data_IF_072686753391
#
_entry.id   IF_072686753391
#
_cell.length_a   1.000
_cell.length_b   1.000
_cell.length_c   1.000
_cell.angle_alpha   90.00
_cell.angle_beta   90.00
_cell.angle_gamma   90.00
#
_symmetry.space_group_name_H-M   'P 1'
#
loop_
_entity.id
_entity.type
_entity.pdbx_description
1 polymer ?
#
# COMPACT_ATOMS: atom_id res chain seq x y z
N UNK A 1 7.33 12.49 -78.74
CA UNK A 1 8.37 11.51 -77.19
C UNK A 1 8.17 10.40 -77.86
N UNK A 2 9.33 9.72 -78.20
CA UNK A 2 9.22 7.92 -79.24
C UNK A 2 8.95 7.24 -77.96
N UNK A 3 8.24 6.44 -78.39
CA UNK A 3 7.96 4.97 -77.54
C UNK A 3 9.11 4.48 -76.60
N UNK A 4 10.76 4.32 -77.57
CA UNK A 4 11.72 3.77 -77.01
C UNK A 4 12.07 4.80 -75.67
N UNK A 5 12.10 5.95 -75.20
CA UNK A 5 12.46 7.16 -74.17
C UNK A 5 11.59 6.68 -73.17
N UNK A 6 9.88 5.75 -73.20
CA UNK A 6 9.43 5.58 -72.39
C UNK A 6 9.72 4.37 -71.49
N UNK A 7 10.29 3.63 -72.03
CA UNK A 7 10.46 2.11 -71.79
C UNK A 7 11.75 2.21 -71.18
N UNK A 8 12.53 3.11 -71.51
CA UNK A 8 13.76 3.37 -70.08
C UNK A 8 13.70 3.92 -69.25
N UNK A 9 13.23 4.99 -69.22
CA UNK A 9 12.42 5.02 -67.63
C UNK A 9 11.66 4.68 -66.67
N UNK A 10 11.01 3.39 -67.18
CA UNK A 10 10.28 2.23 -66.14
C UNK A 10 11.19 1.31 -66.46
N UNK A 11 12.01 1.20 -66.70
CA UNK A 11 13.53 0.49 -66.43
C UNK A 11 14.51 0.77 -65.32
N UNK A 12 14.30 2.27 -64.71
CA UNK A 12 15.55 2.60 -64.21
C UNK A 12 14.84 3.01 -62.68
N UNK A 13 13.54 2.47 -62.52
CA UNK A 13 13.00 2.58 -61.37
C UNK A 13 12.20 1.31 -60.04
N UNK A 14 12.59 0.21 -60.94
CA UNK A 14 12.91 -1.29 -60.60
C UNK A 14 13.81 -1.55 -59.40
N UNK A 15 15.27 -1.04 -59.71
CA UNK A 15 16.23 -1.47 -58.79
C UNK A 15 16.65 -0.88 -57.53
N UNK A 16 15.09 -0.57 -57.13
CA UNK A 16 15.13 0.50 -55.45
C UNK A 16 14.07 0.03 -54.57
N UNK A 17 13.52 -1.67 -54.61
CA UNK A 17 13.15 -2.24 -54.27
C UNK A 17 13.81 -2.63 -53.16
N UNK A 18 14.54 -2.03 -52.12
CA UNK A 18 15.38 -2.23 -50.90
C UNK A 18 14.35 -3.51 -50.07
N UNK A 19 14.95 -4.80 -50.93
CA UNK A 19 14.36 -6.12 -49.53
C UNK A 19 14.06 -5.44 -48.21
N UNK A 20 13.52 -4.98 -47.79
CA UNK A 20 13.33 -4.75 -46.35
C UNK A 20 13.24 -6.31 -45.76
N UNK A 21 14.51 -6.38 -44.94
CA UNK A 21 14.94 -7.42 -44.45
C UNK A 21 13.34 -7.63 -43.27
N UNK A 22 12.37 -8.53 -43.00
CA UNK A 22 12.04 -8.55 -42.11
C UNK A 22 12.77 -8.29 -40.81
N UNK A 23 11.95 -7.22 -39.95
CA UNK A 23 12.52 -7.14 -38.69
C UNK A 23 12.17 -8.14 -38.26
N UNK A 24 13.50 -9.10 -37.68
CA UNK A 24 13.19 -10.67 -36.76
C UNK A 24 12.39 -9.83 -35.50
N UNK A 25 11.36 -9.78 -35.03
CA UNK A 25 10.82 -8.81 -34.14
C UNK A 25 11.59 -9.98 -33.18
N UNK A 26 12.26 -9.45 -32.42
CA UNK A 26 13.25 -10.56 -31.40
C UNK A 26 11.80 -10.58 -30.37
N UNK A 27 11.54 -12.21 -30.18
CA UNK A 27 10.55 -12.59 -29.47
C UNK A 27 10.78 -12.40 -28.30
N UNK A 28 10.04 -11.53 -27.35
CA UNK A 28 9.65 -11.23 -25.87
C UNK A 28 10.60 -12.39 -25.41
N UNK A 29 11.11 -12.43 -24.13
CA UNK A 29 11.64 -13.33 -22.98
C UNK A 29 10.89 -14.06 -22.55
N UNK A 30 10.72 -15.38 -22.46
CA UNK A 30 10.26 -15.94 -21.27
C UNK A 30 10.66 -15.17 -19.81
N UNK A 31 10.02 -14.97 -18.99
CA UNK A 31 10.25 -14.68 -17.40
C UNK A 31 9.35 -15.58 -16.87
N UNK A 32 10.05 -15.87 -15.32
CA UNK A 32 9.31 -16.62 -14.03
C UNK A 32 9.83 -16.33 -13.33
N UNK A 33 9.13 -15.49 -12.86
CA UNK A 33 9.22 -14.79 -11.41
C UNK A 33 8.33 -15.45 -10.08
N UNK A 34 8.97 -14.97 -8.73
CA UNK A 34 8.18 -15.59 -7.70
C UNK A 34 7.90 -14.21 -6.52
N UNK A 35 6.64 -13.84 -6.25
CA UNK A 35 5.91 -13.27 -5.68
C UNK A 35 5.88 -13.89 -4.25
N UNK A 36 6.48 -13.09 -3.03
CA UNK A 36 5.87 -13.66 -2.15
C UNK A 36 4.98 -12.57 -1.22
N UNK A 37 4.49 -12.72 -0.53
CA UNK A 37 2.79 -11.17 0.24
C UNK A 37 3.38 -11.41 1.81
N UNK A 38 3.28 -10.68 2.08
CA UNK A 38 2.85 -10.12 3.71
C UNK A 38 1.88 -10.14 4.30
N UNK A 39 1.11 -11.24 3.48
CA UNK A 39 -0.64 -11.17 3.73
C UNK A 39 -0.39 -13.19 3.66
N UNK A 40 -1.74 -13.53 4.95
CA UNK A 40 -1.98 -14.81 4.38
C UNK A 40 -3.55 -14.86 3.30
N UNK A 41 -3.26 -15.80 2.77
CA UNK A 41 -4.36 -16.37 1.26
C UNK A 41 -5.45 -15.93 2.14
N UNK A 42 -5.98 -15.78 2.89
CA UNK A 42 -7.64 -15.82 3.40
C UNK A 42 -8.26 -14.35 3.23
N UNK A 43 -6.85 -12.87 3.06
CA UNK A 43 -7.32 -11.91 2.67
C UNK A 43 -7.31 -11.55 1.31
N UNK A 44 -8.44 -12.09 0.88
CA UNK A 44 -8.33 -11.64 -0.98
C UNK A 44 -8.75 -10.18 -0.83
N UNK A 45 -8.70 -9.22 -0.45
CA UNK A 45 -8.34 -7.90 -0.72
C UNK A 45 -6.88 -7.58 -0.74
N UNK A 46 -5.19 -8.14 0.44
CA UNK A 46 -4.51 -7.77 -0.12
C UNK A 46 -3.60 -8.43 -0.62
N UNK A 47 -4.14 -10.34 -0.21
CA UNK A 47 -3.34 -11.09 -1.09
C UNK A 47 -3.83 -11.06 -2.45
N UNK A 48 -5.11 -11.06 -2.62
CA UNK A 48 -6.07 -10.68 -3.83
C UNK A 48 -4.88 -9.73 -5.07
N UNK A 49 -4.56 -8.26 -4.47
CA UNK A 49 -3.73 -7.54 -5.29
C UNK A 49 -2.72 -8.27 -6.08
N UNK A 50 -2.12 -9.20 -5.78
CA UNK A 50 -1.12 -10.22 -5.95
C UNK A 50 -1.51 -11.23 -7.04
N UNK A 51 -2.61 -11.64 -6.68
CA UNK A 51 -3.09 -12.41 -7.94
C UNK A 51 -3.65 -11.69 -8.67
N UNK A 52 -4.33 -10.86 -8.78
CA UNK A 52 -4.87 -9.73 -9.74
C UNK A 52 -3.24 -9.21 -10.45
N UNK A 53 -2.56 -8.20 -9.72
CA UNK A 53 -1.21 -8.47 -10.37
C UNK A 53 -0.85 -9.49 -11.59
N UNK A 54 -0.29 -10.74 -11.06
CA UNK A 54 0.22 -11.33 -11.48
C UNK A 54 -0.79 -11.96 -12.76
N UNK A 55 -1.82 -11.98 -12.46
CA UNK A 55 -2.78 -12.42 -14.05
C UNK A 55 -2.55 -11.33 -14.91
N UNK A 56 -2.61 -9.94 -14.78
CA UNK A 56 -2.77 -9.14 -15.50
C UNK A 56 -1.19 -8.67 -16.59
N UNK A 57 -0.19 -9.43 -15.86
CA UNK A 57 1.25 -9.67 -16.34
C UNK A 57 1.23 -10.39 -17.53
N UNK A 58 0.26 -11.91 -16.79
CA UNK A 58 0.99 -12.61 -18.03
C UNK A 58 -0.69 -12.27 -18.95
N UNK A 59 -1.41 -11.98 -18.95
CA UNK A 59 -2.23 -11.57 -19.71
C UNK A 59 -1.82 -10.83 -20.99
N UNK A 60 -1.03 -9.45 -20.44
CA UNK A 60 -0.58 -9.03 -21.34
C UNK A 60 0.76 -8.96 -21.89
N UNK A 61 1.19 -9.79 -21.63
CA UNK A 61 2.53 -10.76 -22.16
C UNK A 61 2.31 -12.05 -23.07
N UNK A 62 0.86 -12.38 -23.10
CA UNK A 62 0.72 -13.80 -23.75
C UNK A 62 1.34 -14.89 -23.16
N UNK A 63 1.26 -14.74 -22.06
CA UNK A 63 1.78 -15.82 -21.00
C UNK A 63 3.67 -15.63 -20.59
N UNK A 64 4.47 -15.00 -21.71
CA UNK A 64 5.55 -14.58 -21.78
C UNK A 64 6.58 -14.46 -20.38
N UNK A 65 5.30 -13.67 -19.34
CA UNK A 65 5.78 -13.40 -17.97
C UNK A 65 5.03 -13.53 -16.94
N UNK A 66 5.81 -14.90 -16.72
CA UNK A 66 4.79 -15.27 -15.41
C UNK A 66 5.15 -15.53 -13.69
N UNK A 67 4.56 -14.62 -13.22
CA UNK A 67 5.17 -14.30 -11.88
C UNK A 67 3.68 -15.48 -11.06
N UNK A 68 4.62 -16.07 -10.01
CA UNK A 68 3.76 -16.84 -9.15
C UNK A 68 3.81 -16.40 -7.67
N UNK A 69 2.65 -16.48 -7.10
CA UNK A 69 2.30 -15.68 -5.54
C UNK A 69 2.27 -17.16 -4.80
N UNK A 70 2.91 -16.45 -3.23
CA UNK A 70 3.18 -16.95 -2.43
C UNK A 70 2.30 -16.18 -1.00
N UNK A 71 1.91 -16.71 -0.13
CA UNK A 71 1.38 -15.90 0.94
C UNK A 71 2.41 -15.80 2.27
N UNK A 72 2.27 -15.01 2.99
CA UNK A 72 2.99 -14.81 4.38
C UNK A 72 3.52 -16.07 5.06
N UNK A 73 4.97 -16.49 4.78
CA UNK A 73 5.02 -17.81 5.32
C UNK A 73 5.08 -19.32 4.43
N UNK A 74 4.64 -19.05 3.38
CA UNK A 74 5.18 -20.44 2.46
C UNK A 74 6.34 -20.29 2.33
N UNK A 75 7.38 -18.98 2.00
CA UNK A 75 8.51 -19.30 1.32
C UNK A 75 9.43 -18.31 2.44
N UNK A 76 8.81 -17.23 2.69
CA UNK A 76 9.56 -16.10 3.56
C UNK A 76 8.30 -15.55 4.30
N UNK A 77 9.07 -15.43 5.42
CA UNK A 77 7.91 -15.02 6.98
C UNK A 77 7.72 -13.17 6.47
N UNK A 78 6.13 -13.24 6.52
CA UNK A 78 5.75 -11.97 5.87
C UNK A 78 6.32 -10.69 6.56
N UNK A 79 7.24 -10.59 7.44
CA UNK A 79 7.47 -9.27 8.07
C UNK A 79 9.42 -9.42 7.73
N UNK A 80 9.61 -10.10 6.64
CA UNK A 80 11.25 -10.27 5.84
C UNK A 80 10.72 -9.96 4.53
N UNK A 81 10.05 -9.73 3.79
CA UNK A 81 9.69 -9.71 2.77
C UNK A 81 10.84 -8.61 1.92
N UNK A 82 11.15 -7.32 2.79
CA UNK A 82 12.25 -6.68 2.10
C UNK A 82 13.61 -7.26 1.63
N UNK A 83 13.85 -7.83 2.89
CA UNK A 83 15.03 -8.98 3.24
C UNK A 83 15.22 -9.58 2.07
N UNK A 84 14.20 -10.41 1.82
CA UNK A 84 14.12 -11.30 0.78
C UNK A 84 14.30 -10.54 -0.74
N UNK A 85 14.00 -9.64 -0.80
CA UNK A 85 14.03 -8.64 -2.14
C UNK A 85 15.33 -7.77 -2.43
N UNK A 86 15.58 -7.79 -1.66
CA UNK A 86 16.84 -6.90 -1.16
C UNK A 86 17.76 -7.75 -1.63
N UNK A 87 18.59 -8.97 -1.17
CA UNK A 87 19.00 -10.06 -1.35
C UNK A 87 19.12 -10.21 -2.16
N UNK A 88 18.15 -10.18 -2.93
CA UNK A 88 18.13 -11.05 -4.47
C UNK A 88 17.59 -12.83 -4.14
N UNK A 89 17.05 -13.33 -2.75
CA UNK A 89 16.46 -14.16 -2.21
C UNK A 89 15.18 -14.79 -3.38
N UNK A 90 14.15 -13.45 -3.47
CA UNK A 90 13.23 -13.80 -4.34
C UNK A 90 13.26 -12.44 -4.85
N UNK A 91 12.61 -12.37 -6.50
CA UNK A 91 12.48 -11.37 -7.74
C UNK A 91 11.57 -10.21 -7.07
N UNK A 92 10.65 -10.76 -6.19
CA UNK A 92 9.44 -9.80 -5.61
C UNK A 92 8.80 -10.28 -4.43
N UNK A 93 8.16 -8.96 -3.92
CA UNK A 93 7.45 -8.84 -2.73
C UNK A 93 6.18 -7.83 -2.85
N UNK A 94 5.23 -8.40 -2.27
CA UNK A 94 4.16 -7.60 -1.43
C UNK A 94 3.82 -7.19 -0.20
N UNK A 95 4.17 -5.79 0.55
CA UNK A 95 4.34 -5.35 1.67
C UNK A 95 3.81 -3.84 1.91
N UNK A 96 3.86 -3.69 3.10
CA UNK A 96 2.99 -2.78 4.02
C UNK A 96 4.49 -2.11 4.19
N UNK A 97 5.07 -0.75 3.54
CA UNK A 97 6.66 -0.50 3.86
C UNK A 97 6.64 -0.38 5.26
N UNK A 98 6.21 0.13 6.24
CA UNK A 98 6.38 0.64 7.46
C UNK A 98 6.40 -0.23 8.79
N UNK A 99 6.45 -2.10 8.26
CA UNK A 99 7.62 -3.04 9.31
C UNK A 99 8.48 -2.92 9.01
N UNK A 100 9.68 -1.99 8.09
CA UNK A 100 10.63 -2.06 7.88
C UNK A 100 11.53 -0.54 8.73
N UNK A 101 10.33 -0.03 9.43
CA UNK A 101 10.38 1.58 10.22
C UNK A 101 11.92 1.18 11.07
N UNK A 102 11.91 0.01 11.37
CA UNK A 102 12.94 -0.76 12.37
C UNK A 102 14.40 -0.26 11.50
N UNK A 103 14.39 -0.68 10.42
CA UNK A 103 15.78 -0.59 9.33
C UNK A 103 15.94 0.64 9.01
N UNK A 104 14.76 1.79 9.05
CA UNK A 104 14.71 3.33 8.83
C UNK A 104 13.45 3.54 8.63
N UNK A 105 13.35 4.45 9.61
CA UNK A 105 12.02 5.29 10.17
C UNK A 105 11.16 5.67 8.44
N UNK A 106 12.52 6.08 7.98
CA UNK A 106 11.63 6.84 6.05
C UNK A 106 10.61 5.99 5.72
N UNK A 107 10.56 4.93 5.35
CA UNK A 107 9.95 3.57 5.53
C UNK A 107 8.45 4.09 5.37
N UNK A 108 8.63 4.31 6.92
CA UNK A 108 7.25 4.59 7.02
C UNK A 108 6.03 5.43 6.39
N UNK A 109 6.98 6.98 6.11
CA UNK A 109 6.43 7.82 5.40
C UNK A 109 5.91 7.37 3.57
N UNK A 110 6.27 6.29 3.16
CA UNK A 110 5.96 5.82 2.12
C UNK A 110 4.96 4.76 2.29
N UNK A 111 4.09 4.48 3.11
CA UNK A 111 3.03 3.85 3.58
C UNK A 111 2.10 4.12 4.53
N UNK A 112 1.66 4.54 5.65
CA UNK A 112 1.17 5.25 6.52
C UNK A 112 1.39 6.34 7.26
N UNK A 113 1.46 7.25 7.75
CA UNK A 113 2.02 8.02 9.05
C UNK A 113 0.40 8.52 9.77
N UNK A 114 0.73 8.45 11.08
CA UNK A 114 -0.21 9.22 11.90
C UNK A 114 -0.69 10.79 11.46
N UNK A 115 -1.80 11.19 11.38
CA UNK A 115 -2.60 12.31 10.50
C UNK A 115 -1.96 12.77 8.94
N UNK A 116 -1.21 11.88 8.63
CA UNK A 116 -0.81 12.13 6.83
C UNK A 116 -1.99 11.86 6.05
N UNK A 117 -1.52 11.78 4.73
CA UNK A 117 -2.40 11.82 3.62
C UNK A 117 -3.55 10.56 3.70
N UNK A 118 -4.49 11.12 3.32
CA UNK A 118 -5.72 9.79 3.05
C UNK A 118 -5.43 9.17 1.58
N UNK A 119 -6.13 8.30 1.36
CA UNK A 119 -6.13 8.09 0.07
C UNK A 119 -5.81 7.75 -1.58
N UNK A 120 -6.77 9.33 -1.71
CA UNK A 120 -7.10 9.66 -2.48
C UNK A 120 -5.88 10.44 -3.00
N UNK A 121 -5.20 11.17 -1.45
CA UNK A 121 -4.06 12.46 -1.69
C UNK A 121 -2.74 11.78 -1.56
N UNK A 122 -2.74 10.18 -0.90
CA UNK A 122 -1.26 9.34 -1.43
C UNK A 122 -1.58 8.73 -2.99
N UNK A 123 -2.51 8.50 -3.67
CA UNK A 123 -2.11 8.36 -4.77
C UNK A 123 -2.08 9.64 -6.03
N UNK A 124 -2.45 10.91 -5.44
CA UNK A 124 -2.04 12.05 -6.21
C UNK A 124 -0.48 12.58 -6.03
N UNK A 125 0.08 12.37 -4.76
CA UNK A 125 1.40 11.99 -4.44
C UNK A 125 1.86 10.92 -5.08
N UNK A 126 1.72 10.41 -5.30
CA UNK A 126 2.60 9.18 -6.05
C UNK A 126 3.32 9.56 -7.32
N UNK A 127 1.71 9.48 -7.86
CA UNK A 127 1.20 9.25 -9.54
C UNK A 127 1.24 10.77 -10.27
N UNK A 128 1.36 11.84 -9.39
CA UNK A 128 1.02 13.25 -9.72
C UNK A 128 2.06 14.30 -9.17
N UNK A 129 2.60 13.74 -7.74
CA UNK A 129 3.59 14.64 -7.24
C UNK A 129 4.71 14.22 -6.90
N UNK A 130 5.81 14.05 -6.32
CA UNK A 130 6.98 13.74 -5.84
C UNK A 130 7.37 12.25 -5.37
N UNK A 131 6.35 11.76 -4.99
CA UNK A 131 6.35 10.55 -4.00
C UNK A 131 7.23 9.47 -4.49
N UNK A 132 6.61 9.28 -6.45
CA UNK A 132 7.33 7.96 -6.89
C UNK A 132 8.87 8.10 -6.73
N UNK A 133 9.12 9.80 -7.18
CA UNK A 133 10.59 9.58 -7.26
C UNK A 133 11.37 9.74 -5.70
N UNK A 134 10.81 10.50 -4.60
CA UNK A 134 11.39 10.08 -3.81
C UNK A 134 11.95 8.50 -3.12
N UNK A 135 10.52 7.85 -3.17
CA UNK A 135 10.47 6.29 -2.98
C UNK A 135 11.52 5.49 -4.12
N UNK A 136 11.43 5.90 -5.42
CA UNK A 136 12.66 5.38 -6.08
C UNK A 136 14.02 5.91 -5.79
N UNK A 137 13.93 6.98 -5.40
CA UNK A 137 15.97 7.47 -4.42
C UNK A 137 16.04 6.95 -3.28
N UNK A 138 15.09 6.52 -2.20
CA UNK A 138 15.51 5.73 -1.42
C UNK A 138 15.23 4.58 -1.18
N UNK A 139 14.56 3.90 -2.12
CA UNK A 139 14.39 2.62 -2.21
C UNK A 139 15.50 1.61 -3.07
N UNK A 140 16.38 2.50 -4.12
CA UNK A 140 17.54 1.86 -4.52
C UNK A 140 18.74 1.84 -3.16
N UNK A 141 18.37 2.48 -2.06
CA UNK A 141 19.87 1.95 -1.00
C UNK A 141 19.47 0.50 -0.82
N UNK A 142 18.09 0.49 -0.85
CA UNK A 142 18.04 -1.22 -0.49
C UNK A 142 17.45 -2.12 -1.22
N UNK A 143 18.66 -2.29 -2.57
CA UNK A 143 18.07 -2.65 -3.62
C UNK A 143 17.27 -3.08 -4.23
N UNK A 144 16.18 -2.11 -4.57
CA UNK A 144 14.46 -2.90 -4.39
C UNK A 144 14.03 -1.09 -5.52
N UNK A 145 13.41 -1.65 -6.68
CA UNK A 145 12.20 -0.87 -6.88
C UNK A 145 11.04 -1.03 -6.31
N UNK A 146 10.30 0.29 -6.08
CA UNK A 146 9.08 -0.14 -5.07
C UNK A 146 8.04 1.06 -6.04
N UNK A 147 6.64 -0.09 -6.23
CA UNK A 147 6.05 0.37 -6.81
C UNK A 147 4.36 0.35 -6.24
N UNK A 148 3.31 1.32 -6.16
CA UNK A 148 2.34 1.40 -5.65
C UNK A 148 1.51 -0.09 -6.38
N UNK A 149 1.25 -1.05 -5.44
CA UNK A 149 0.29 -2.09 -5.89
C UNK A 149 -1.54 -1.94 -4.84
N UNK A 150 -1.39 -1.19 -4.30
CA UNK A 150 -2.42 -1.37 -3.50
C UNK A 150 -2.47 -0.10 -2.97
N UNK A 151 -4.15 -0.17 -2.13
CA UNK A 151 -4.61 0.83 -0.94
C UNK A 151 -5.58 0.74 -0.01
N UNK A 152 -5.75 0.48 1.06
CA UNK A 152 -6.59 -0.39 1.90
C UNK A 152 -7.41 0.78 2.17
N UNK A 153 -7.68 1.81 1.64
CA UNK A 153 -8.60 3.02 1.81
C UNK A 153 -8.10 3.63 3.46
N UNK A 154 -9.26 4.27 3.98
CA UNK A 154 -9.08 4.99 5.48
C UNK A 154 -9.49 3.49 6.59
N UNK A 155 -8.14 3.49 7.23
CA UNK A 155 -8.63 2.58 8.50
C UNK A 155 -9.84 2.46 9.58
N UNK A 156 -9.81 1.44 10.63
CA UNK A 156 -10.46 1.56 11.64
C UNK A 156 -9.50 2.11 12.65
N UNK A 157 -9.95 2.33 13.81
CA UNK A 157 -9.06 2.18 15.10
C UNK A 157 -8.82 1.25 15.64
N UNK A 158 -8.94 0.69 14.95
CA UNK A 158 -8.62 -1.27 15.72
C UNK A 158 -9.56 -1.98 17.06
N UNK A 159 -9.52 -2.70 17.61
CA UNK A 159 -10.27 -3.72 18.57
C UNK A 159 -9.20 -3.77 20.15
N UNK A 160 -10.36 -3.48 20.78
CA UNK A 160 -9.61 -3.29 22.06
C UNK A 160 -10.40 -4.04 22.82
N UNK A 161 -9.77 -4.47 24.36
CA UNK A 161 -10.62 -5.37 25.63
C UNK A 161 -11.41 -4.54 26.55
N UNK A 162 -10.66 -3.13 26.21
CA UNK A 162 -11.20 -2.33 27.23
C UNK A 162 -11.82 -0.83 26.20
N UNK A 163 -12.40 -0.36 27.33
CA UNK A 163 -12.72 1.05 26.80
C UNK A 163 -11.79 2.18 26.88
N UNK A 164 -11.43 2.93 25.50
CA UNK A 164 -10.56 4.23 25.39
C UNK A 164 -10.85 5.33 25.71
N UNK A 165 -11.23 6.37 26.98
CA UNK A 165 -11.85 6.98 27.11
C UNK A 165 -10.91 8.49 27.12
N UNK A 166 -9.72 8.32 27.75
CA UNK A 166 -8.97 9.36 27.64
C UNK A 166 -7.43 8.65 27.63
N UNK A 167 -6.36 9.87 27.31
CA UNK A 167 -4.76 9.02 26.60
C UNK A 167 -4.21 8.52 27.90
N UNK A 168 -4.48 8.56 28.88
CA UNK A 168 -3.92 7.79 30.23
C UNK A 168 -4.52 6.51 29.57
N UNK A 169 -5.64 5.69 29.23
CA UNK A 169 -5.69 4.96 29.08
C UNK A 169 -4.86 3.74 28.30
N UNK A 170 -4.13 4.31 27.27
CA UNK A 170 -3.04 3.26 26.57
C UNK A 170 -2.02 3.16 27.46
N UNK A 171 -1.77 3.84 28.77
CA UNK A 171 -0.48 3.55 29.35
C UNK A 171 -0.87 1.87 30.09
N UNK A 172 0.56 1.31 29.66
CA UNK A 172 0.78 0.05 29.78
C UNK A 172 0.02 -1.03 28.80
N UNK A 173 -1.04 -0.65 28.06
CA UNK A 173 -1.60 -1.36 26.96
C UNK A 173 -0.82 -2.02 26.18
N UNK A 174 -0.88 -3.51 25.87
CA UNK A 174 -0.08 -4.31 24.63
C UNK A 174 -0.78 -3.96 23.75
N UNK A 175 -0.75 -3.87 22.87
CA UNK A 175 -1.65 -3.17 21.46
C UNK A 175 -0.40 -4.32 20.17
N UNK A 176 -1.54 -4.79 19.41
CA UNK A 176 -0.26 -4.98 17.98
C UNK A 176 -0.52 -3.63 17.39
N UNK A 177 0.52 -3.04 16.96
CA UNK A 177 -0.06 -2.15 15.98
C UNK A 177 1.32 -2.19 15.19
N UNK A 178 1.41 -1.88 14.12
CA UNK A 178 2.60 -1.54 13.09
C UNK A 178 3.09 -0.19 12.62
N UNK A 179 4.24 -0.25 12.68
CA UNK A 179 4.80 0.94 12.12
C UNK A 179 5.16 1.97 12.57
N UNK A 180 4.80 3.58 12.56
CA UNK A 180 5.37 4.90 12.89
C UNK A 180 4.08 4.86 14.34
N UNK A 181 3.15 4.42 13.62
CA UNK A 181 1.79 4.71 14.83
C UNK A 181 2.09 4.08 16.45
N UNK A 182 2.43 2.57 16.43
CA UNK A 182 2.72 1.90 17.54
C UNK A 182 3.81 2.86 18.44
N UNK A 183 5.14 3.00 17.47
CA UNK A 183 6.04 4.32 17.80
C UNK A 183 5.60 5.68 18.72
N UNK A 184 4.52 6.34 17.79
CA UNK A 184 3.92 7.32 18.63
C UNK A 184 3.20 6.90 19.31
N UNK A 185 2.13 6.16 20.04
CA UNK A 185 1.71 5.68 20.84
C UNK A 185 2.73 5.33 22.23
N UNK A 186 3.81 4.77 22.46
CA UNK A 186 5.01 4.66 22.70
C UNK A 186 4.85 6.15 23.84
N UNK A 187 4.99 7.03 23.41
CA UNK A 187 4.76 8.27 24.17
C UNK A 187 3.59 8.85 24.36
N UNK A 188 2.31 7.84 24.30
CA UNK A 188 1.31 7.70 25.67
C UNK A 188 1.62 6.91 26.48
N UNK A 189 2.71 6.02 26.71
CA UNK A 189 2.99 4.99 27.56
C UNK A 189 2.06 3.27 26.86
N UNK A 190 1.91 3.34 25.97
CA UNK A 190 1.50 2.00 24.96
C UNK A 190 2.75 1.05 24.90
N UNK A 191 2.31 -0.19 24.96
CA UNK A 191 3.47 -1.12 24.64
C UNK A 191 3.30 -1.65 23.37
N UNK A 192 3.87 -1.58 21.59
CA UNK A 192 3.62 -1.95 20.74
C UNK A 192 4.27 -3.41 20.35
N UNK A 193 3.48 -4.06 19.81
CA UNK A 193 4.02 -5.36 19.20
C UNK A 193 3.81 -5.28 17.82
N UNK A 194 4.53 -5.49 17.01
CA UNK A 194 4.93 -6.02 15.81
C UNK A 194 4.25 -7.18 15.30
N UNK A 195 3.28 -7.90 15.01
CA UNK A 195 2.67 -9.22 14.66
C UNK A 195 2.41 -9.26 13.32
N UNK A 196 2.74 -10.53 12.71
CA UNK A 196 2.33 -10.92 11.44
C UNK A 196 0.87 -11.21 11.71
N UNK A 197 -0.29 -10.46 10.67
CA UNK A 197 -1.99 -10.94 10.58
C UNK A 197 -2.40 -12.24 10.70
N UNK A 198 -1.79 -13.60 10.66
CA UNK A 198 -2.17 -14.85 10.72
C UNK A 198 -1.98 -14.96 12.37
N UNK A 199 -0.85 -14.16 13.09
CA UNK A 199 -0.43 -14.25 14.46
C UNK A 199 -1.44 -13.80 15.38
N UNK A 200 -2.08 -12.81 14.87
CA UNK A 200 -2.71 -11.40 15.89
C UNK A 200 -4.11 -12.12 16.76
N UNK A 201 -4.74 -13.15 16.38
CA UNK A 201 -5.97 -13.53 16.82
C UNK A 201 -5.45 -14.41 17.40
N UNK A 202 -4.50 -15.33 17.83
CA UNK A 202 -3.91 -16.38 18.56
C UNK A 202 -3.33 -15.73 19.88
N UNK A 203 -2.54 -14.31 19.75
CA UNK A 203 -2.59 -13.24 20.91
C UNK A 203 -3.64 -12.64 21.41
N UNK A 204 -4.56 -11.88 20.81
CA UNK A 204 -5.82 -11.38 21.43
C UNK A 204 -6.51 -12.69 21.92
N UNK A 205 -6.71 -13.97 21.74
CA UNK A 205 -7.90 -14.71 22.45
C UNK A 205 -6.81 -15.79 23.80
N UNK A 206 -5.52 -15.49 23.55
CA UNK A 206 -4.48 -15.33 24.49
C UNK A 206 -4.08 -14.76 25.58
N UNK A 207 -4.74 -13.21 25.70
CA UNK A 207 -4.50 -12.46 26.29
C UNK A 207 -2.84 -12.08 26.36
N UNK A 208 -2.35 -12.28 25.32
CA UNK A 208 -0.36 -12.49 25.01
C UNK A 208 -0.69 -10.44 25.20
N UNK A 209 -1.51 -10.23 23.94
CA UNK A 209 -1.84 -8.63 24.03
C UNK A 209 -3.19 -8.08 24.43
N UNK A 210 -3.36 -6.96 24.28
CA UNK A 210 -5.30 -6.19 24.93
C UNK A 210 -5.63 -5.44 24.03
N UNK A 211 -4.92 -5.43 23.30
CA UNK A 211 -5.61 -4.55 21.76
C UNK A 211 -4.64 -5.01 20.24
N UNK A 212 -5.40 -4.79 19.00
CA UNK A 212 -5.37 -5.21 17.72
C UNK A 212 -5.53 -4.24 16.96
N UNK A 213 -4.70 -3.41 15.96
CA UNK A 213 -5.09 -3.00 14.61
C UNK A 213 -5.19 -3.99 13.75
N UNK A 214 -5.89 -3.72 12.24
CA UNK A 214 -5.23 -4.60 11.03
C UNK A 214 -5.87 -3.52 10.05
N UNK A 215 -6.74 -3.46 9.23
CA UNK A 215 -7.12 -2.48 8.49
C UNK A 215 -8.63 -1.95 8.92
N UNK A 216 -9.43 -3.31 8.97
CA UNK A 216 -10.86 -2.62 8.55
C UNK A 216 -11.90 -3.75 8.60
N UNK A 217 -13.32 -3.37 8.68
CA UNK A 217 -14.31 -4.68 9.02
C UNK A 217 -14.44 -5.76 7.84
N UNK A 218 -13.71 -5.66 6.97
CA UNK A 218 -14.34 -6.69 6.05
C UNK A 218 -12.40 -8.00 5.77
N UNK A 219 -11.80 -7.09 6.12
CA UNK A 219 -10.30 -8.29 6.82
C UNK A 219 -10.58 -8.69 8.19
N UNK A 220 -10.72 -8.01 8.85
CA UNK A 220 -11.21 -8.31 10.44
C UNK A 220 -12.10 -8.89 10.96
N UNK A 221 -13.02 -8.98 10.09
CA UNK A 221 -14.45 -9.91 10.23
C UNK A 221 -13.67 -11.26 9.80
N UNK A 222 -13.01 -11.41 9.15
CA UNK A 222 -12.01 -12.93 8.33
C UNK A 222 -11.07 -13.65 9.56
N UNK A 223 -10.70 -12.39 9.96
CA UNK A 223 -9.16 -12.68 11.11
C UNK A 223 -9.79 -12.96 12.38
N UNK A 224 -11.28 -12.47 12.57
CA UNK A 224 -11.75 -13.26 13.71
C UNK A 224 -12.00 -12.22 15.31
N UNK A 225 -11.43 -11.27 15.04
CA UNK A 225 -10.61 -10.44 15.89
C UNK A 225 -12.26 -9.78 16.96
N UNK A 226 -13.23 -9.81 16.86
CA UNK A 226 -14.76 -9.48 17.16
C UNK A 226 -15.01 -11.10 18.16
N UNK A 227 -14.18 -11.58 18.44
CA UNK A 227 -14.48 -12.80 19.08
C UNK A 227 -13.85 -13.00 20.18
N UNK A 228 -12.63 -11.89 20.08
CA UNK A 228 -11.60 -11.97 21.03
C UNK A 228 -11.88 -10.64 21.82
N UNK A 229 -12.25 -9.43 21.19
CA UNK A 229 -12.26 -8.16 21.85
C UNK A 229 -13.85 -7.77 21.28
N UNK A 230 -14.08 -6.69 22.07
CA UNK A 230 -15.27 -5.87 21.89
C UNK A 230 -16.05 -5.04 21.43
N UNK A 231 -14.78 -3.49 21.58
CA UNK A 231 -14.90 -2.48 21.45
C UNK A 231 -13.95 -2.19 19.99
N UNK A 232 -14.52 -1.25 19.18
CA UNK A 232 -14.09 -1.37 17.85
C UNK A 232 -13.76 0.31 17.61
N UNK A 233 -13.06 0.59 17.61
CA UNK A 233 -12.72 2.29 17.52
C UNK A 233 -12.72 2.82 16.22
N UNK A 234 -12.92 4.10 16.22
CA UNK A 234 -12.75 4.99 14.67
C UNK A 234 -12.32 6.05 15.02
N UNK A 235 -11.74 7.39 14.00
CA UNK A 235 -11.10 7.01 12.84
C UNK A 235 -9.82 6.30 13.24
N UNK A 236 -9.42 5.47 12.09
CA UNK A 236 -7.81 5.20 12.03
C UNK A 236 -7.02 6.30 12.28
N UNK A 237 -6.95 6.69 12.65
CA UNK A 237 -6.07 8.63 13.17
C UNK A 237 -4.69 8.38 12.30
N UNK A 238 -4.44 7.07 12.15
CA UNK A 238 -3.08 6.48 12.31
C UNK A 238 -2.59 6.16 10.72
N UNK A 239 -3.83 5.62 9.91
CA UNK A 239 -3.87 5.35 8.81
C UNK A 239 -4.90 5.67 7.70
N UNK A 240 -4.91 6.81 7.40
CA UNK A 240 -5.77 7.72 6.49
C UNK A 240 -5.77 6.99 4.87
N UNK A 241 -4.82 6.34 4.78
CA UNK A 241 -4.76 4.89 3.97
C UNK A 241 -3.61 4.62 4.23
N UNK A 242 -3.54 3.48 3.97
CA UNK A 242 -2.55 2.74 3.92
C UNK A 242 -1.86 2.04 2.85
N UNK A 243 -0.76 2.70 1.80
CA UNK A 243 -0.28 2.21 0.55
C UNK A 243 0.73 0.84 0.50
N UNK A 244 0.06 -0.23 -0.15
CA UNK A 244 0.84 -1.26 -0.27
C UNK A 244 1.48 -1.54 -1.66
N UNK A 245 2.81 -1.79 -1.35
CA UNK A 245 4.24 -1.46 -2.40
C UNK A 245 4.76 -3.01 -3.23
N UNK A 246 4.33 -2.90 -3.92
CA UNK A 246 5.57 -3.72 -4.97
C UNK A 246 6.59 -3.88 -5.00
N UNK A 247 7.52 -4.52 -4.31
CA UNK A 247 9.00 -4.57 -4.13
C UNK A 247 10.06 -5.14 -5.22
N UNK A 248 10.69 -5.05 -6.42
CA UNK A 248 11.30 -5.90 -7.00
C UNK A 248 12.63 -5.56 -6.63
N UNK A 249 13.51 -6.76 -6.92
CA UNK A 249 14.88 -6.64 -6.54
C UNK A 249 15.59 -5.66 -7.77
N UNK A 250 15.98 -4.92 -7.67
CA UNK A 250 16.54 -3.35 -8.61
C UNK A 250 17.06 -3.67 -9.87
N UNK A 251 18.65 -4.67 -9.55
CA UNK A 251 19.14 -5.36 -10.86
C UNK A 251 17.85 -6.04 -11.81
N UNK A 252 17.48 -7.52 -11.27
CA UNK A 252 16.24 -7.71 -11.80
C UNK A 252 14.62 -6.95 -12.85
N UNK A 253 14.81 -5.93 -12.04
CA UNK A 253 13.90 -4.45 -12.58
C UNK A 253 14.52 -4.00 -13.74
N UNK A 254 15.70 -3.91 -13.77
CA UNK A 254 16.31 -3.41 -14.36
C UNK A 254 17.07 -4.47 -15.85
N UNK A 255 17.20 -5.64 -16.06
CA UNK A 255 16.92 -6.71 -16.25
C UNK A 255 16.28 -7.04 -17.39
N UNK A 256 15.01 -6.43 -16.95
CA UNK A 256 13.32 -6.58 -18.02
C UNK A 256 13.59 -5.63 -19.42
N UNK A 257 12.61 -6.26 -20.29
CA UNK A 257 12.28 -5.49 -21.35
C UNK A 257 11.76 -4.34 -21.04
N UNK A 258 11.86 -2.92 -21.61
CA UNK A 258 11.73 -2.10 -21.35
C UNK A 258 9.54 -2.43 -21.18
N UNK A 259 9.09 -2.85 -22.54
CA UNK A 259 8.18 -3.03 -22.70
C UNK A 259 7.11 -3.96 -21.22
N UNK A 260 8.01 -5.04 -20.58
CA UNK A 260 7.73 -5.65 -19.27
C UNK A 260 7.62 -4.71 -18.12
N UNK A 261 8.49 -3.83 -18.47
CA UNK A 261 8.68 -2.59 -17.25
C UNK A 261 7.43 -2.17 -17.13
N UNK A 262 7.22 -1.69 -18.44
CA UNK A 262 6.09 -0.46 -18.60
C UNK A 262 4.27 -1.56 -18.18
N UNK A 263 4.22 -2.93 -18.57
CA UNK A 263 3.78 -3.75 -17.68
C UNK A 263 3.55 -4.07 -16.81
N UNK A 264 4.66 -3.51 -16.01
CA UNK A 264 4.34 -4.08 -14.86
C UNK A 264 4.30 -2.68 -14.04
N UNK A 265 4.62 -2.10 -14.67
CA UNK A 265 3.73 -0.49 -14.21
C UNK A 265 2.19 -0.29 -13.70
N UNK A 266 1.88 -0.68 -15.30
CA UNK A 266 0.55 -0.32 -15.73
C UNK A 266 -0.31 -1.43 -14.50
N UNK A 267 -0.08 -2.58 -14.89
CA UNK A 267 -0.58 -4.00 -14.16
C UNK A 267 -0.76 -3.44 -12.32
N UNK A 268 0.37 -2.69 -11.87
CA UNK A 268 0.63 -2.57 -10.39
C UNK A 268 -0.62 -1.47 -9.79
N UNK A 269 -0.76 -0.10 -11.13
CA UNK A 269 -1.37 0.38 -10.64
C UNK A 269 -3.18 -0.02 -11.06
N UNK A 270 -3.74 -0.95 -12.01
CA UNK A 270 -4.59 -1.56 -11.33
C UNK A 270 -4.88 -2.18 -10.28
N UNK A 271 -3.73 -2.99 -10.12
CA UNK A 271 -4.14 -3.71 -8.86
C UNK A 271 -4.05 -2.78 -7.79
N UNK A 272 -3.87 -1.34 -7.52
CA UNK A 272 -4.23 -0.33 -6.75
C UNK A 272 -5.31 0.22 -6.61
N UNK A 273 -5.87 0.06 -7.67
CA UNK A 273 -7.20 0.61 -7.93
C UNK A 273 -8.74 0.01 -7.66
N UNK A 274 -8.42 -1.49 -7.43
CA UNK A 274 -9.01 -2.67 -7.70
C UNK A 274 -8.89 -3.48 -5.63
N UNK A 275 -7.99 -3.12 -5.53
CA UNK A 275 -7.95 -3.30 -3.79
C UNK A 275 -8.54 -2.51 -3.10
N UNK A 276 -8.48 -0.85 -3.43
CA UNK A 276 -9.20 0.16 -2.71
C UNK A 276 -10.66 0.09 -3.03
N UNK A 277 -10.89 -0.66 -4.64
CA UNK A 277 -12.83 -0.83 -4.56
C UNK A 277 -12.98 -1.80 -3.69
N UNK A 278 -12.61 -2.55 -3.46
CA UNK A 278 -12.40 -3.67 -2.96
C UNK A 278 -13.20 -3.73 -1.42
N UNK A 279 -11.88 -2.67 -0.83
CA UNK A 279 -12.57 -2.69 0.49
C UNK A 279 -13.45 -1.73 0.45
N UNK A 280 -13.56 -0.55 -0.13
CA UNK A 280 -14.50 0.30 -0.19
C UNK A 280 -16.24 -0.38 -0.70
N UNK A 281 -16.10 -1.74 -1.18
CA UNK A 281 -17.47 -2.33 -1.95
C UNK A 281 -18.13 -3.39 -0.73
N UNK A 282 -16.77 -4.16 0.14
CA UNK A 282 -17.22 -5.11 1.13
C UNK A 282 -16.77 -4.60 2.45
N UNK A 283 -16.44 -3.46 2.73
CA UNK A 283 -16.39 -2.82 4.47
C UNK A 283 -17.79 -2.59 4.75
N UNK A 284 -18.55 -2.00 4.22
CA UNK A 284 -19.97 -1.96 4.55
C UNK A 284 -20.55 -2.57 4.85
N UNK A 285 -21.09 -4.06 4.54
CA UNK A 285 -21.48 -5.14 4.26
C UNK A 285 -20.84 -6.03 5.97
N UNK A 286 -19.55 -6.17 5.90
CA UNK A 286 -18.16 -6.53 6.69
C UNK A 286 -19.19 -5.76 8.18
N UNK A 287 -19.03 -4.29 8.66
CA UNK A 287 -19.47 -3.52 9.17
C UNK A 287 -20.38 -3.75 10.02
N UNK A 288 -21.49 -4.05 9.24
CA UNK A 288 -23.09 -4.62 9.51
C UNK A 288 -22.92 -5.26 9.90
N UNK A 289 -22.17 -6.65 9.63
CA UNK A 289 -22.55 -8.07 10.33
C UNK A 289 -22.13 -7.48 11.80
N UNK A 290 -20.65 -7.06 11.71
CA UNK A 290 -19.91 -7.02 12.69
C UNK A 290 -20.57 -6.54 14.24
N UNK A 291 -21.30 -5.30 13.86
CA UNK A 291 -22.32 -4.87 14.57
C UNK A 291 -23.53 -6.03 15.16
N UNK A 292 -23.80 -6.38 14.37
CA UNK A 292 -25.24 -7.41 14.67
C UNK A 292 -24.46 -8.80 15.35
N UNK A 293 -23.16 -9.02 15.34
CA UNK A 293 -22.66 -10.28 15.88
C UNK A 293 -22.38 -9.22 17.69
N UNK A 294 -23.07 -8.44 17.80
CA UNK A 294 -22.57 -7.60 19.42
C UNK A 294 -21.50 -6.55 19.60
N UNK A 295 -20.38 -6.43 18.03
CA UNK A 295 -19.38 -5.21 18.07
C UNK A 295 -19.65 -3.63 18.40
N UNK A 296 -19.00 -3.27 19.68
CA UNK A 296 -19.47 -2.17 19.89
C UNK A 296 -18.94 -1.10 19.21
N UNK A 297 -19.00 -0.37 18.47
CA UNK A 297 -18.11 1.18 17.77
C UNK A 297 -18.20 1.84 18.56
N UNK A 298 -17.16 2.64 18.89
CA UNK A 298 -16.66 3.52 19.76
C UNK A 298 -15.70 4.90 18.77
N UNK A 299 -16.06 6.06 18.99
CA UNK A 299 -15.47 7.12 17.96
C UNK A 299 -14.24 7.17 19.65
N UNK A 300 -12.85 7.44 18.75
CA UNK A 300 -11.87 8.32 19.87
C UNK A 300 -12.45 9.60 20.17
N UNK A 301 -12.05 9.69 21.67
CA UNK A 301 -12.51 11.33 22.41
C UNK A 301 -11.60 12.12 21.85
N UNK A 302 -11.98 13.54 21.69
CA UNK A 302 -11.22 14.36 20.79
C UNK A 302 -10.21 14.73 22.16
N UNK A 303 -9.79 14.95 22.93
CA UNK A 303 -9.08 14.66 24.26
C UNK A 303 -7.74 13.53 23.58
N UNK A 304 -8.50 12.46 22.85
CA UNK A 304 -7.35 11.42 22.69
C UNK A 304 -6.46 11.56 21.31
N UNK A 305 -7.35 11.86 20.62
CA UNK A 305 -7.02 12.40 18.95
C UNK A 305 -6.12 13.72 19.20
N UNK A 306 -6.13 14.71 20.18
CA UNK A 306 -5.19 15.62 20.20
C UNK A 306 -4.05 15.29 20.99
N UNK A 307 -3.99 14.10 22.11
CA UNK A 307 -3.23 13.91 22.70
C UNK A 307 -1.98 12.93 21.40
N UNK A 308 -2.81 12.48 20.84
CA UNK A 308 -2.12 11.68 19.80
C UNK A 308 -1.75 12.09 18.47
N UNK A 309 -2.05 13.14 18.01
CA UNK A 309 -1.15 14.56 16.97
C UNK A 309 -0.32 14.93 17.30
N UNK A 310 -0.31 15.28 18.93
CA UNK A 310 0.87 16.12 19.21
C UNK A 310 2.31 14.62 19.30
N UNK A 311 1.96 14.01 19.90
CA UNK A 311 2.29 12.88 20.00
C UNK A 311 3.48 12.29 18.51
N UNK A 312 2.63 12.43 17.70
CA UNK A 312 3.05 11.84 16.71
C UNK A 312 3.77 13.54 16.09
N UNK A 313 3.07 14.98 16.07
CA UNK A 313 4.49 15.86 15.32
C UNK A 313 5.58 15.97 16.50
N UNK A 314 5.60 15.67 17.60
CA UNK A 314 7.12 15.55 18.39
C UNK A 314 7.69 14.52 17.99
N UNK A 315 7.26 13.51 17.66
CA UNK A 315 8.13 12.26 17.03
C UNK A 315 8.53 12.53 16.04
N UNK A 316 7.77 12.99 14.73
CA UNK A 316 8.02 13.68 13.52
C UNK A 316 9.05 14.63 13.53
N UNK A 317 9.11 15.40 14.36
CA UNK A 317 10.23 16.69 14.44
C UNK A 317 11.73 16.06 14.88
N UNK A 318 11.44 15.46 16.17
CA UNK A 318 12.60 14.49 16.65
C UNK A 318 13.30 13.88 15.58
N UNK A 319 12.69 12.53 14.90
CA UNK A 319 13.02 11.77 14.11
C UNK A 319 13.70 12.70 12.89
N UNK A 320 13.14 14.09 12.11
CA UNK A 320 13.37 14.68 11.09
C UNK A 320 14.76 15.30 11.54
N UNK A 321 14.92 15.85 12.84
CA UNK A 321 16.49 16.54 13.27
C UNK A 321 17.67 15.43 13.14
N UNK A 322 17.50 14.08 13.06
CA UNK A 322 18.65 13.06 13.03
C UNK A 322 18.46 12.35 11.75
N UNK A 323 17.50 12.31 11.49
CA UNK A 323 17.44 11.54 9.99
C UNK A 323 17.16 12.70 8.70
N UNK A 324 18.32 12.66 7.76
CA UNK A 324 17.93 13.44 6.66
C UNK A 324 17.39 12.96 5.16
N UNK A 325 17.06 12.28 5.04
CA UNK A 325 15.88 10.80 4.38
C UNK A 325 14.81 11.25 4.81
N UNK A 326 14.52 10.71 5.72
CA UNK A 326 13.20 11.31 6.83
C UNK A 326 13.03 12.50 6.56
N UNK A 327 13.25 13.58 6.78
CA UNK A 327 13.42 14.97 6.92
C UNK A 327 12.78 15.41 5.30
N UNK A 328 13.77 14.95 4.27
CA UNK A 328 13.51 15.59 3.18
C UNK A 328 12.33 15.04 2.48
N UNK A 329 11.87 13.44 2.93
CA UNK A 329 10.58 12.82 2.39
C UNK A 329 9.48 13.80 3.36
N UNK A 330 9.13 13.83 4.57
CA UNK A 330 8.36 14.49 5.62
C UNK A 330 8.05 16.10 5.23
N UNK A 331 9.29 16.75 4.51
CA UNK A 331 8.88 17.64 4.14
C UNK A 331 8.02 18.16 3.14
N UNK A 332 8.73 17.19 1.63
CA UNK A 332 7.63 17.41 0.91
C UNK A 332 6.49 16.80 0.86
N UNK A 333 5.96 15.46 1.43
CA UNK A 333 4.95 14.98 1.70
C UNK A 333 3.60 16.35 2.83
N UNK A 334 4.16 16.83 4.22
CA UNK A 334 3.85 17.68 4.48
C UNK A 334 3.51 18.98 3.68
N UNK A 335 3.60 19.73 2.92
CA UNK A 335 3.61 20.48 2.11
C UNK A 335 2.59 20.30 0.97
N UNK A 336 2.78 19.21 0.28
CA UNK A 336 1.70 18.76 -0.31
C UNK A 336 0.46 18.44 0.26
N UNK A 337 0.45 17.60 1.36
CA UNK A 337 -0.71 17.87 2.35
C UNK A 337 -1.72 18.83 2.44
N UNK A 338 -0.71 19.66 2.95
CA UNK A 338 -1.42 21.17 3.45
C UNK A 338 -2.26 21.85 2.31
N UNK A 339 -1.42 21.71 0.87
CA UNK A 339 -2.39 22.46 -0.31
C UNK A 339 -2.95 21.32 -0.87
N UNK A 340 -3.36 20.41 -0.70
CA UNK A 340 -3.96 19.08 -1.12
C UNK A 340 -5.25 19.42 -0.21
N UNK A 341 -5.58 20.11 1.45
CA UNK A 341 -6.46 19.92 2.31
C UNK A 341 -6.85 21.55 1.96
N UNK A 342 -6.27 22.55 1.55
CA UNK A 342 -7.08 23.94 0.84
C UNK A 342 -8.39 23.54 -0.38
N UNK A 343 -7.93 22.27 -0.96
CA UNK A 343 -8.96 21.74 -2.06
C UNK A 343 -10.01 21.29 -1.66
N UNK A 344 -9.51 20.33 -0.81
CA UNK A 344 -10.84 18.50 0.12
C UNK A 344 -11.56 19.40 1.21
N UNK A 345 -11.08 20.44 1.55
CA UNK A 345 -12.59 21.28 2.41
C UNK A 345 -13.52 21.87 1.21
N UNK A 346 -13.28 22.38 0.06
CA UNK A 346 -14.02 22.66 -0.85
C UNK A 346 -14.87 21.97 -1.50
N UNK A 347 -13.96 21.33 -1.96
CA UNK A 347 -14.73 19.82 -2.49
C UNK A 347 -15.25 18.63 -1.81
N UNK A 348 -14.16 17.74 -1.92
CA UNK A 348 -15.27 16.25 -0.65
C UNK A 348 -15.44 16.47 0.42
N UNK A 349 -14.78 17.52 1.40
CA UNK A 349 -15.27 17.43 2.58
C UNK A 349 -16.77 18.07 2.37
N UNK A 350 -16.92 19.06 1.73
CA UNK A 350 -18.59 19.77 1.49
C UNK A 350 -19.54 19.09 1.21
N UNK A 351 -18.61 18.26 0.33
CA UNK A 351 -20.06 17.34 -0.68
C UNK A 351 -20.07 16.08 0.50
N UNK A 352 -19.25 15.38 0.57
CA UNK A 352 -19.49 13.76 1.35
C UNK A 352 -20.17 14.63 2.85
N UNK A 353 -19.95 15.94 3.52
CA UNK A 353 -20.35 16.00 5.04
C UNK A 353 -21.89 16.53 4.50
N UNK A 354 -22.36 17.27 3.36
CA UNK A 354 -23.88 17.65 3.07
C UNK A 354 -24.76 16.40 3.01
N UNK A 355 -24.37 14.68 2.24
CA UNK A 355 -24.40 13.67 1.42
C UNK A 355 -24.77 12.57 2.72
N UNK A 356 -23.65 13.15 3.86
CA UNK A 356 -24.04 12.03 5.05
C UNK A 356 -25.01 12.60 6.08
N UNK A 357 -25.33 14.10 6.07
CA UNK A 357 -26.57 14.82 6.77
C UNK A 357 -27.59 14.19 6.22
N UNK A 358 -27.76 14.35 4.70
CA UNK A 358 -29.03 14.49 4.00
C UNK A 358 -29.66 12.97 4.24
N UNK A 359 -28.72 11.97 3.95
CA UNK A 359 -29.22 10.52 3.99
C UNK A 359 -30.42 9.62 5.31
N UNK A 360 -30.38 10.73 5.94
CA UNK A 360 -31.42 10.56 6.95
C UNK A 360 -32.71 11.34 6.86
N UNK A 361 -33.20 12.28 5.62
CA UNK A 361 -34.33 12.98 5.17
C UNK A 361 -34.82 12.36 4.02
N UNK A 362 -34.16 11.16 3.11
CA UNK A 362 -35.26 10.49 2.22
C UNK A 362 -35.73 9.11 2.34
#
# INVERSE_FOLDING_TARGET
MKRREFLTAVGASAAGVAIAKPAIAQSAPTVKWRLTASWPKSLDTLFGACTTFAKYVSEATDGKFQIQTFAAGEIIPGLQVLDAVQNGTIEMGHTALYYFFGKDPTWALFCATPFGLNTRQQNAWFYAGDGQKLIDDFGAKFNSKCILMGNTGAQMGGWFNKEIKEPADFRGLKMRISGWAGKTLTKLGLVPQQLAGGDIYPALEKGTIDAAEWVGPYDDEKLGFYKATKYYYYPGWWEGGTTNHLLINLPKFNELPKSYQAIVLAAAGLANIEETARYDALNPGALKRLVAAGTQLRPFSQAVMEACLKASNELNAETSAVNADFKKVWDNMVAFRNDEYLWWQVAEYSYDSFMIRSRTRG
#
